data_IF_664979411660
#
_entry.id   IF_664979411660
#
_cell.length_a   1.000
_cell.length_b   1.000
_cell.length_c   1.000
_cell.angle_alpha   90.00
_cell.angle_beta   90.00
_cell.angle_gamma   90.00
#
_symmetry.space_group_name_H-M   'P 1'
#
loop_
_entity.id
_entity.type
_entity.pdbx_description
1 polymer ?
#
# COMPACT_ATOMS: atom_id res chain seq x y z
N UNK A 1 11.32 18.35 -4.21
CA UNK A 1 12.51 17.64 -3.74
C UNK A 1 12.86 16.10 -4.39
N UNK A 2 12.11 15.86 -5.11
CA UNK A 2 12.56 13.99 -5.96
C UNK A 2 12.61 14.68 -7.30
N UNK A 3 11.56 15.65 -7.53
CA UNK A 3 12.14 16.18 -9.18
C UNK A 3 13.29 16.95 -9.71
N UNK A 4 13.64 17.21 -8.25
CA UNK A 4 15.06 18.17 -8.76
C UNK A 4 16.54 17.41 -8.56
N UNK A 5 15.98 15.74 -8.26
CA UNK A 5 16.67 14.67 -8.41
C UNK A 5 16.66 14.08 -9.51
N UNK A 6 16.41 14.53 -10.53
CA UNK A 6 16.22 13.25 -11.66
C UNK A 6 14.79 12.71 -11.79
N UNK A 7 13.87 12.72 -11.06
CA UNK A 7 12.77 11.95 -10.71
C UNK A 7 12.08 11.85 -12.04
N UNK A 8 11.94 10.76 -12.94
CA UNK A 8 11.32 11.06 -14.21
C UNK A 8 12.17 10.81 -15.39
N UNK A 9 13.15 10.70 -15.26
CA UNK A 9 14.63 10.66 -15.87
C UNK A 9 15.51 8.99 -16.20
N UNK A 10 15.57 8.66 -17.76
CA UNK A 10 16.57 7.89 -17.52
C UNK A 10 17.40 7.37 -16.14
N UNK A 11 17.51 6.21 -15.36
CA UNK A 11 18.23 5.80 -14.05
C UNK A 11 19.62 6.14 -15.25
N UNK A 12 20.49 5.89 -15.82
CA UNK A 12 21.81 6.63 -16.45
C UNK A 12 21.91 8.03 -16.37
N UNK A 13 21.28 8.62 -16.55
CA UNK A 13 20.99 9.86 -16.57
C UNK A 13 21.18 10.72 -15.43
N UNK A 14 20.86 10.27 -14.12
CA UNK A 14 20.88 10.55 -12.59
C UNK A 14 21.73 10.19 -11.72
N UNK A 15 22.57 10.91 -11.15
CA UNK A 15 23.68 10.91 -10.20
C UNK A 15 23.02 9.92 -9.15
N UNK A 16 23.90 8.99 -9.08
CA UNK A 16 24.07 7.49 -7.98
C UNK A 16 23.35 7.82 -6.52
N UNK A 17 23.99 9.06 -5.87
CA UNK A 17 23.59 9.63 -4.90
C UNK A 17 22.11 10.29 -4.94
N UNK A 18 21.51 10.80 -5.91
CA UNK A 18 20.37 11.01 -6.21
C UNK A 18 19.37 9.57 -6.82
N UNK A 19 20.14 9.14 -7.35
CA UNK A 19 18.85 7.55 -7.23
C UNK A 19 18.86 6.95 -5.71
N UNK A 20 19.49 6.78 -5.12
CA UNK A 20 19.28 6.54 -3.46
C UNK A 20 18.53 7.16 -2.86
N UNK A 21 18.53 8.66 -3.00
CA UNK A 21 17.19 9.50 -2.48
C UNK A 21 15.86 9.13 -3.29
N UNK A 22 16.02 9.13 -4.35
CA UNK A 22 14.82 8.84 -5.29
C UNK A 22 14.04 7.76 -4.43
N UNK A 23 14.82 6.29 -4.25
CA UNK A 23 14.15 5.25 -3.98
C UNK A 23 14.07 5.33 -2.49
N UNK A 24 14.52 6.10 -1.60
CA UNK A 24 14.62 6.26 -0.26
C UNK A 24 13.14 7.11 -0.29
N UNK A 25 12.93 7.78 -0.64
CA UNK A 25 11.49 8.79 -0.80
C UNK A 25 10.18 8.29 -1.67
N UNK A 26 10.84 6.91 -2.10
CA UNK A 26 9.51 6.13 -3.34
C UNK A 26 9.19 4.59 -1.90
N UNK A 27 10.38 4.42 -0.84
CA UNK A 27 9.85 3.68 0.32
C UNK A 27 9.43 4.01 1.40
N UNK A 28 9.40 5.82 1.74
CA UNK A 28 8.60 5.96 2.49
C UNK A 28 7.25 6.71 2.08
N UNK A 29 7.21 6.77 0.67
CA UNK A 29 5.92 7.38 0.11
C UNK A 29 4.52 5.90 0.29
N UNK A 30 5.61 4.67 -0.11
CA UNK A 30 4.82 3.25 -0.43
C UNK A 30 4.36 2.65 1.33
N UNK A 31 4.99 3.44 2.12
CA UNK A 31 3.69 3.18 3.72
C UNK A 31 2.89 4.21 4.15
N UNK A 32 2.91 5.57 3.36
CA UNK A 32 2.19 6.47 3.54
C UNK A 32 1.39 6.32 2.59
N UNK A 33 1.16 5.68 1.72
CA UNK A 33 0.06 5.15 0.26
C UNK A 33 -0.61 4.28 1.06
N UNK A 34 -0.43 3.02 2.28
CA UNK A 34 -0.89 1.74 3.04
C UNK A 34 -1.66 2.55 3.97
N UNK A 35 -1.22 3.54 4.43
CA UNK A 35 -1.88 3.99 5.65
C UNK A 35 -2.87 5.12 5.58
N UNK A 36 -2.63 5.99 3.89
CA UNK A 36 -4.15 6.55 3.09
C UNK A 36 -5.03 5.79 2.84
N UNK A 37 -4.62 5.01 2.24
CA UNK A 37 -5.53 3.99 1.25
C UNK A 37 -6.66 3.59 2.93
N UNK A 38 -5.95 2.86 3.96
CA UNK A 38 -6.63 2.02 4.74
C UNK A 38 -7.54 3.13 5.88
N UNK A 39 -7.04 4.13 5.97
CA UNK A 39 -8.14 5.38 6.73
C UNK A 39 -9.40 6.00 5.84
N UNK A 40 -8.76 5.50 4.44
CA UNK A 40 -9.84 5.62 3.69
C UNK A 40 -11.29 5.24 4.18
N UNK A 41 -10.30 3.73 3.49
CA UNK A 41 -11.59 2.31 4.09
C UNK A 41 -12.39 2.64 4.97
N UNK A 42 -11.40 3.23 5.94
CA UNK A 42 -12.26 2.91 7.26
C UNK A 42 -13.06 3.96 7.82
N UNK A 43 -12.59 5.38 7.08
CA UNK A 43 -13.71 6.21 7.27
C UNK A 43 -14.80 6.07 6.92
N UNK A 44 -14.93 5.61 5.33
CA UNK A 44 -15.99 5.15 4.22
C UNK A 44 -17.11 4.31 5.38
N UNK A 45 -16.57 3.11 5.69
CA UNK A 45 -16.94 2.28 6.48
C UNK A 45 -17.91 2.83 7.94
N UNK A 46 -17.12 3.16 8.47
CA UNK A 46 -17.25 4.00 9.64
C UNK A 46 -18.80 4.79 9.44
N UNK A 47 -18.75 5.69 8.67
CA UNK A 47 -20.27 6.30 7.74
C UNK A 47 -21.49 5.95 7.61
N UNK A 48 -20.58 4.17 6.56
CA UNK A 48 -21.87 3.09 6.49
C UNK A 48 -22.41 2.72 7.88
N UNK A 49 -21.56 2.37 8.55
CA UNK A 49 -22.22 1.93 10.15
C UNK A 49 -23.02 2.95 10.45
N UNK A 50 -22.83 4.48 10.85
CA UNK A 50 -23.67 5.51 11.14
C UNK A 50 -25.11 5.38 10.26
N UNK A 51 -24.91 5.48 8.97
CA UNK A 51 -26.40 5.26 8.01
C UNK A 51 -27.44 4.05 7.96
N UNK A 52 -26.83 3.14 7.67
CA UNK A 52 -27.12 2.00 7.64
C UNK A 52 -27.75 1.35 9.36
N UNK A 53 -28.88 1.05 9.17
CA UNK A 53 -29.39 0.23 10.55
C UNK A 53 -29.97 -0.97 10.58
N UNK A 54 -29.97 -1.80 9.11
CA UNK A 54 -29.33 -3.05 8.92
C UNK A 54 -28.73 -3.85 9.44
N UNK A 55 -29.32 -5.04 10.37
CA UNK A 55 -27.99 -5.73 10.78
C UNK A 55 -27.25 -6.67 10.29
N UNK A 56 -27.47 -6.78 8.68
CA UNK A 56 -27.00 -7.62 8.46
C UNK A 56 -25.64 -6.84 7.30
N UNK A 57 -25.87 -5.77 6.86
CA UNK A 57 -24.90 -3.87 6.73
C UNK A 57 -24.22 -4.26 7.31
N UNK A 58 -24.14 -3.97 8.69
CA UNK A 58 -23.46 -3.73 9.98
C UNK A 58 -22.59 -4.87 10.08
N UNK A 59 -22.85 -5.88 9.92
CA UNK A 59 -22.00 -7.23 9.91
C UNK A 59 -21.21 -7.44 9.23
N UNK A 60 -21.62 -6.98 7.70
CA UNK A 60 -20.71 -7.01 6.67
C UNK A 60 -19.33 -5.44 6.60
N UNK A 61 -19.85 -4.81 7.18
CA UNK A 61 -18.92 -3.34 8.01
C UNK A 61 -18.23 -3.59 8.46
N UNK A 62 -18.62 -4.56 9.88
CA UNK A 62 -17.36 -4.76 10.61
C UNK A 62 -16.31 -5.58 10.13
N UNK A 63 -17.01 -6.78 9.52
CA UNK A 63 -16.10 -7.31 8.81
C UNK A 63 -14.94 -6.69 7.77
N UNK A 64 -15.66 -6.24 7.37
CA UNK A 64 -14.65 -5.40 6.32
C UNK A 64 -13.94 -4.38 7.07
N UNK A 65 -14.11 -4.04 8.26
CA UNK A 65 -13.47 -3.08 9.22
C UNK A 65 -11.84 -4.13 9.76
N UNK A 66 -12.32 -5.14 10.33
CA UNK A 66 -11.42 -5.82 10.82
C UNK A 66 -10.49 -6.54 9.25
N UNK A 67 -11.13 -6.55 8.69
CA UNK A 67 -10.38 -7.28 7.18
C UNK A 67 -9.33 -6.19 6.47
N UNK A 68 -10.09 -4.69 6.45
CA UNK A 68 -9.09 -3.50 6.17
C UNK A 68 -7.66 -3.55 7.27
N UNK A 69 -8.14 -3.73 8.31
CA UNK A 69 -6.92 -3.51 9.68
C UNK A 69 -5.94 -4.59 9.52
N UNK A 70 -6.73 -5.89 9.30
CA UNK A 70 -5.41 -7.12 9.30
C UNK A 70 -4.89 -6.98 7.94
N UNK A 71 -5.29 -6.61 6.74
CA UNK A 71 -4.68 -6.64 5.94
C UNK A 71 -4.22 -5.42 5.23
N UNK A 72 -4.28 -4.29 5.95
CA UNK A 72 -3.32 -2.79 5.82
C UNK A 72 -1.85 -3.23 6.74
N UNK A 73 -1.94 -3.88 7.93
CA UNK A 73 -0.91 -4.03 9.17
C UNK A 73 -0.23 -4.95 8.31
N UNK A 74 -0.41 -6.08 7.29
CA UNK A 74 0.00 -7.22 6.78
C UNK A 74 1.20 -6.92 5.57
N UNK A 75 0.31 -5.84 4.95
CA UNK A 75 1.06 -5.48 4.21
C UNK A 75 1.99 -4.23 4.43
N UNK A 76 2.11 -2.93 5.29
CA UNK A 76 3.00 -2.76 5.92
C UNK A 76 4.17 -3.24 6.23
N UNK A 77 3.78 -4.46 7.00
CA UNK A 77 5.02 -5.02 7.80
C UNK A 77 5.38 -5.68 6.68
N UNK A 78 4.91 -6.29 5.82
CA UNK A 78 5.66 -6.76 4.70
C UNK A 78 6.54 -5.89 3.59
N UNK A 79 6.10 -4.75 3.71
CA UNK A 79 7.00 -3.62 2.94
C UNK A 79 8.08 -3.26 3.27
N UNK A 80 7.76 -3.32 4.64
CA UNK A 80 9.18 -3.19 5.70
C UNK A 80 10.48 -4.03 5.76
N UNK A 81 9.73 -4.85 6.32
CA UNK A 81 10.55 -6.16 6.19
C UNK A 81 10.86 -7.08 4.84
N UNK A 82 10.32 -6.85 3.20
CA UNK A 82 10.30 -7.12 2.08
C UNK A 82 11.43 -7.39 1.60
N UNK A 83 12.89 -6.50 1.79
CA UNK A 83 14.28 -6.85 1.67
C UNK A 83 15.26 -6.84 2.85
N UNK A 84 16.13 -8.04 3.06
CA UNK A 84 16.73 -7.83 3.73
C UNK A 84 18.56 -7.74 3.72
N UNK A 85 19.30 -7.03 3.95
CA UNK A 85 18.73 -5.58 5.38
C UNK A 85 17.41 -5.06 4.41
N UNK A 86 17.25 -4.09 5.01
CA UNK A 86 16.48 -3.13 4.84
C UNK A 86 16.61 -2.46 4.00
N UNK A 87 17.95 -1.73 4.41
CA UNK A 87 18.53 -0.58 3.92
C UNK A 87 18.98 -1.15 1.99
N UNK A 88 18.76 -2.22 1.49
CA UNK A 88 18.75 -3.26 0.53
C UNK A 88 17.56 -2.44 -0.74
N UNK A 89 16.03 -2.50 0.20
CA UNK A 89 15.33 -1.52 -0.65
C UNK A 89 16.11 0.16 -1.45
N UNK A 90 16.98 0.79 -1.03
CA UNK A 90 17.10 1.54 -1.82
C UNK A 90 18.62 1.62 -2.33
N UNK A 91 19.25 0.70 -1.91
CA UNK A 91 20.64 0.32 -2.50
C UNK A 91 21.03 -0.50 -3.58
N UNK A 92 19.59 -1.16 -3.84
CA UNK A 92 19.51 -2.98 -4.06
C UNK A 92 20.33 -2.08 -6.30
N UNK A 93 19.90 -0.89 -6.58
CA UNK A 93 20.43 0.01 -7.88
C UNK A 93 21.43 0.11 -8.19
N UNK A 94 22.73 -0.46 -6.93
CA UNK A 94 24.17 -0.09 -7.59
C UNK A 94 24.70 -1.22 -7.92
N UNK A 95 23.71 -2.65 -6.91
CA UNK A 95 24.17 -4.14 -7.81
C UNK A 95 25.82 -4.54 -7.02
N UNK A 96 26.54 -3.58 -5.92
CA UNK A 96 27.66 -3.44 -5.21
C UNK A 96 26.88 -4.13 -3.61
N UNK A 97 26.16 -3.84 -3.00
CA UNK A 97 24.91 -4.34 -1.91
C UNK A 97 24.57 -6.43 -2.11
N UNK A 98 25.07 -7.02 -1.08
CA UNK A 98 24.26 -7.89 -1.62
C UNK A 98 23.05 -7.67 -0.47
N UNK A 99 21.87 -8.79 -0.42
CA UNK A 99 20.74 -8.99 -0.07
C UNK A 99 19.68 -9.58 -1.03
N UNK A 100 18.67 -9.86 -0.24
CA UNK A 100 17.65 -10.77 -0.68
C UNK A 100 16.57 -10.01 -1.01
N UNK A 101 16.02 -9.79 -1.94
CA UNK A 101 14.60 -9.00 -2.61
C UNK A 101 13.35 -9.82 -2.91
N UNK A 102 12.34 -10.22 -2.17
CA UNK A 102 11.20 -11.18 -2.32
C UNK A 102 10.42 -10.29 -3.90
N UNK A 103 9.67 -11.22 -4.39
CA UNK A 103 9.32 -10.98 -6.22
C UNK A 103 7.59 -9.98 -5.79
N UNK A 104 8.74 -8.61 -5.79
CA UNK A 104 7.64 -7.46 -5.66
C UNK A 104 6.35 -7.68 -6.48
N UNK A 105 6.76 -8.04 -7.60
CA UNK A 105 5.53 -7.51 -8.75
C UNK A 105 4.33 -8.67 -8.69
N UNK A 106 4.64 -10.09 -8.23
CA UNK A 106 3.75 -10.77 -7.55
C UNK A 106 3.11 -10.15 -6.32
N UNK A 107 4.07 -10.02 -4.98
CA UNK A 107 3.61 -9.57 -4.17
C UNK A 107 2.42 -8.34 -4.01
N UNK A 108 2.94 -7.49 -4.88
CA UNK A 108 2.08 -6.11 -5.08
C UNK A 108 0.63 -6.50 -5.83
N UNK A 109 1.26 -7.49 -6.86
CA UNK A 109 -0.43 -7.92 -7.65
C UNK A 109 -1.06 -8.19 -6.68
N UNK A 110 -0.96 -9.38 -5.84
CA UNK A 110 -1.86 -9.88 -5.12
C UNK A 110 -2.36 -9.09 -3.96
N UNK A 111 -1.91 -7.86 -3.92
CA UNK A 111 -2.19 -6.90 -2.38
C UNK A 111 -3.19 -6.17 -3.65
N UNK A 112 -2.96 -5.69 -4.63
CA UNK A 112 -3.86 -4.71 -5.10
C UNK A 112 -4.95 -5.44 -5.71
N UNK A 113 -4.78 -6.65 -6.07
CA UNK A 113 -6.16 -7.38 -6.01
C UNK A 113 -7.16 -7.32 -5.09
N UNK A 114 -6.68 -7.71 -3.48
CA UNK A 114 -7.03 -7.92 -2.63
C UNK A 114 -8.00 -6.84 -2.13
N UNK A 115 -7.01 -5.57 -2.18
CA UNK A 115 -7.41 -4.02 -2.14
C UNK A 115 -8.74 -3.65 -2.60
N UNK A 116 -8.89 -3.89 -4.11
CA UNK A 116 -9.59 -3.73 -5.61
C UNK A 116 -11.23 -4.82 -5.01
N UNK A 117 -10.76 -5.79 -4.57
CA UNK A 117 -11.81 -6.71 -3.92
C UNK A 117 -12.83 -6.03 -2.65
N UNK A 118 -11.98 -4.91 -1.91
CA UNK A 118 -12.26 -5.19 -0.44
C UNK A 118 -13.07 -2.99 -1.05
N UNK A 119 -12.19 -2.57 -2.24
CA UNK A 119 -13.01 -1.16 -2.57
C UNK A 119 -14.42 -1.84 -3.40
N UNK A 120 -14.47 -2.89 -4.40
CA UNK A 120 -15.73 -3.55 -5.01
C UNK A 120 -17.10 -3.68 -3.67
N UNK A 121 -16.73 -4.17 -2.51
CA UNK A 121 -17.32 -4.48 -1.67
C UNK A 121 -18.47 -3.43 -1.04
N UNK A 122 -17.17 -2.18 -0.57
CA UNK A 122 -17.52 -0.86 -0.43
C UNK A 122 -18.23 -0.37 -1.39
N UNK A 123 -18.11 -0.52 -2.39
CA UNK A 123 -18.89 0.27 -3.58
C UNK A 123 -20.43 -0.38 -3.86
N UNK A 124 -20.29 -1.43 -3.72
CA UNK A 124 -21.34 -2.65 -3.87
C UNK A 124 -22.70 -2.68 -2.59
N UNK A 125 -21.83 -2.50 -1.56
CA UNK A 125 -22.82 -2.63 0.00
C UNK A 125 -23.97 -1.88 -0.47
N UNK A 126 -24.11 -0.13 -0.12
CA UNK A 126 -25.14 0.98 -0.41
C UNK A 126 -26.05 -0.15 -1.50
N UNK A 127 -26.08 -0.74 -2.67
CA UNK A 127 -26.82 -1.08 -3.62
C UNK A 127 -27.42 -2.06 -3.00
N UNK A 128 -26.82 -2.65 -2.29
CA UNK A 128 -27.93 -4.22 -1.76
C UNK A 128 -29.44 -3.42 -0.80
N UNK A 129 -29.53 -1.86 -0.35
CA UNK A 129 -30.14 -1.49 0.49
C UNK A 129 -31.15 -1.03 -0.01
N UNK A 130 -32.10 -1.54 -1.13
CA UNK A 130 -32.91 -1.13 -1.93
C UNK A 130 -34.09 -1.66 -0.94
#
# INVERSE_FOLDING_TARGET
>A
MAINAGLGQDTWMVAPDDITKILLIFFIEEIFYIIVICATKISIIIFYLRIFFEPRVRKVCHALFAGTIVFGTAYMVHAVFANQPNSYSWTFWDGLHEGTRGNLLLITFLYSGINIGLDLTLILLPVTQF
#
